data_IF_133122407302
#
_entry.id   IF_133122407302
#
_cell.length_a   1.000
_cell.length_b   1.000
_cell.length_c   1.000
_cell.angle_alpha   90.00
_cell.angle_beta   90.00
_cell.angle_gamma   90.00
#
_symmetry.space_group_name_H-M   'P 1'
#
loop_
_entity.id
_entity.type
_entity.pdbx_description
1 polymer ?
#
# COMPACT_ATOMS: atom_id res chain seq x y z
N UNK A 1 2.02 -21.46 14.27
CA UNK A 1 0.80 -20.61 13.84
C UNK A 1 1.92 -19.82 13.03
N UNK A 2 1.56 -19.99 11.60
CA UNK A 2 2.11 -19.14 10.61
C UNK A 2 1.14 -18.18 10.02
N UNK A 3 1.30 -17.04 10.46
CA UNK A 3 0.11 -16.12 9.94
C UNK A 3 0.89 -14.82 9.67
N UNK A 4 1.69 -14.40 9.57
CA UNK A 4 2.15 -13.27 9.37
C UNK A 4 2.70 -12.78 7.69
N UNK A 5 2.27 -13.55 6.47
CA UNK A 5 3.15 -12.89 5.55
C UNK A 5 1.99 -11.46 5.09
N UNK A 6 1.36 -11.51 5.45
CA UNK A 6 -0.21 -9.98 5.42
C UNK A 6 0.35 -9.08 6.12
N UNK A 7 0.99 -8.99 7.47
CA UNK A 7 0.89 -8.03 8.48
C UNK A 7 2.05 -7.78 8.41
N UNK A 8 3.45 -8.29 8.10
CA UNK A 8 4.45 -7.70 7.59
C UNK A 8 4.60 -7.07 6.56
N UNK A 9 3.61 -7.82 5.47
CA UNK A 9 3.38 -6.92 4.08
C UNK A 9 2.51 -5.54 4.79
N UNK A 10 1.76 -5.86 5.18
CA UNK A 10 1.38 -4.04 5.40
C UNK A 10 2.18 -3.52 6.20
N UNK A 11 2.81 -3.60 7.42
CA UNK A 11 4.17 -3.00 8.07
C UNK A 11 5.41 -2.41 7.27
N UNK A 12 5.44 -3.07 6.23
CA UNK A 12 6.75 -2.74 5.74
C UNK A 12 5.94 -2.06 4.22
N UNK A 13 4.90 -1.69 3.87
CA UNK A 13 4.25 -0.75 3.16
C UNK A 13 3.74 0.54 4.17
N UNK A 14 3.43 -0.01 4.98
CA UNK A 14 3.60 1.40 5.92
C UNK A 14 4.75 2.26 5.77
N UNK A 15 6.26 1.43 6.26
CA UNK A 15 7.40 2.35 6.44
C UNK A 15 7.99 2.79 5.05
N UNK A 16 7.39 2.40 4.01
CA UNK A 16 7.84 3.11 2.39
C UNK A 16 7.23 4.27 2.40
N UNK A 17 5.62 4.17 2.52
CA UNK A 17 5.05 5.49 2.68
C UNK A 17 5.26 6.67 3.40
N UNK A 18 5.73 5.96 4.69
CA UNK A 18 6.15 7.13 5.54
C UNK A 18 7.40 7.49 5.19
N UNK A 19 8.41 6.92 4.65
CA UNK A 19 9.73 7.43 4.36
C UNK A 19 9.62 8.22 3.06
N UNK A 20 8.71 7.88 2.45
CA UNK A 20 8.51 9.27 0.82
C UNK A 20 6.96 9.09 0.97
N UNK A 21 6.83 10.54 1.31
CA UNK A 21 5.16 10.90 1.49
C UNK A 21 4.63 11.38 0.38
N UNK A 22 5.54 11.39 -1.17
CA UNK A 22 5.03 11.80 -2.40
C UNK A 22 5.04 10.05 -2.91
N UNK A 23 4.76 8.86 -2.42
CA UNK A 23 4.72 7.70 -2.93
C UNK A 23 3.27 7.53 -3.29
N UNK A 24 3.18 7.34 -4.32
CA UNK A 24 2.06 7.01 -5.34
C UNK A 24 2.76 5.53 -5.93
N UNK A 25 2.05 4.41 -5.81
CA UNK A 25 1.81 3.05 -6.13
C UNK A 25 0.57 2.27 -7.11
N UNK A 26 0.52 1.94 -7.74
CA UNK A 26 -0.11 0.92 -8.58
C UNK A 26 -0.20 -0.39 -8.08
N UNK A 27 -1.40 -1.44 -7.85
CA UNK A 27 -1.15 -2.86 -7.49
C UNK A 27 0.10 -3.61 -7.75
N UNK A 28 0.49 -3.87 -9.06
CA UNK A 28 1.44 -4.34 -9.79
C UNK A 28 2.84 -3.70 -9.08
N UNK A 29 2.77 -2.39 -9.19
CA UNK A 29 3.95 -1.94 -8.17
C UNK A 29 4.46 -1.98 -6.79
N UNK A 30 3.30 -2.35 -5.96
CA UNK A 30 3.37 -2.71 -4.33
C UNK A 30 3.45 -4.42 -5.17
N UNK A 31 3.29 -5.29 -5.73
CA UNK A 31 3.73 -6.68 -5.96
C UNK A 31 4.89 -6.97 -5.94
N UNK A 32 5.74 -6.29 -6.86
CA UNK A 32 7.19 -5.66 -7.20
C UNK A 32 7.76 -5.52 -6.59
N UNK A 33 7.69 -4.32 -5.08
CA UNK A 33 8.45 -4.11 -4.38
C UNK A 33 8.38 -4.95 -2.48
N UNK A 34 7.08 -5.94 -2.75
CA UNK A 34 7.34 -6.82 -1.66
C UNK A 34 7.41 -8.34 -2.17
N UNK A 35 7.45 -8.42 -3.11
CA UNK A 35 7.48 -9.94 -4.09
C UNK A 35 6.51 -10.67 -3.81
N UNK A 36 4.76 -9.71 -3.55
CA UNK A 36 3.62 -10.83 -3.29
C UNK A 36 2.90 -11.15 -4.72
N UNK A 37 2.48 -11.98 -4.47
CA UNK A 37 1.02 -12.41 -5.33
C UNK A 37 -0.01 -11.70 -5.59
N UNK A 38 -1.03 -11.49 -6.40
CA UNK A 38 -1.83 -10.59 -6.59
C UNK A 38 -3.01 -10.55 -5.63
N UNK A 39 -3.27 -11.80 -5.52
CA UNK A 39 -4.42 -12.11 -3.99
C UNK A 39 -3.82 -11.36 -2.60
N UNK A 40 -2.87 -11.50 -2.15
CA UNK A 40 -1.50 -11.20 -1.00
C UNK A 40 -1.40 -9.76 -1.37
N UNK A 41 -1.21 -9.15 -2.55
CA UNK A 41 -1.11 -7.85 -2.57
C UNK A 41 -2.46 -7.12 -2.44
N UNK A 42 -3.50 -7.55 -3.37
CA UNK A 42 -5.20 -6.72 -3.10
C UNK A 42 -5.58 -6.97 -1.30
N UNK A 43 -5.43 -8.01 -0.50
CA UNK A 43 -5.43 -8.09 0.60
C UNK A 43 -4.55 -7.21 1.59
N UNK A 44 -3.31 -6.89 1.26
CA UNK A 44 -2.49 -5.42 1.98
C UNK A 44 -2.93 -4.50 1.58
N UNK A 45 -3.20 -4.04 0.40
CA UNK A 45 -3.50 -3.01 0.34
C UNK A 45 -5.11 -2.61 0.80
N UNK A 46 -5.84 -3.08 0.52
CA UNK A 46 -7.49 -3.48 1.14
C UNK A 46 -7.38 -2.61 2.38
N UNK A 47 -6.47 -3.82 3.72
CA UNK A 47 -5.95 -3.08 4.99
C UNK A 47 -5.82 -1.86 5.03
N UNK A 48 -4.86 -1.18 4.16
CA UNK A 48 -4.39 -0.11 4.49
C UNK A 48 -5.66 0.77 3.81
N UNK A 49 -6.20 0.42 3.20
CA UNK A 49 -7.54 1.36 2.65
C UNK A 49 -8.84 1.25 3.84
N UNK A 50 -8.99 0.41 4.68
CA UNK A 50 -9.81 0.50 5.34
C UNK A 50 -9.42 0.88 6.83
N UNK A 51 -8.19 0.88 7.24
CA UNK A 51 -7.80 1.94 8.13
C UNK A 51 -7.50 3.09 7.59
N UNK A 52 -7.66 3.86 6.42
CA UNK A 52 -7.89 4.89 5.90
C UNK A 52 -6.09 5.50 6.11
N UNK A 53 -5.19 4.65 6.07
CA UNK A 53 -3.86 4.92 5.69
C UNK A 53 -3.41 5.32 4.30
N UNK A 54 -4.06 4.29 3.19
CA UNK A 54 -3.88 4.59 2.04
C UNK A 54 -5.49 5.08 1.39
N UNK A 55 -5.20 5.67 0.47
CA UNK A 55 -6.53 6.14 -0.40
C UNK A 55 -5.85 5.80 -1.70
N UNK A 56 -7.13 5.46 -2.33
CA UNK A 56 -7.14 5.33 -3.69
C UNK A 56 -7.88 6.52 -4.53
N UNK A 57 -6.61 6.29 -5.73
CA UNK A 57 -6.70 7.44 -6.43
C UNK A 57 -7.54 7.21 -7.67
N UNK A 58 -7.94 8.06 -9.09
CA UNK A 58 -9.52 7.67 -9.67
C UNK A 58 -8.24 7.02 -10.68
N UNK A 59 -7.34 7.05 -10.93
CA UNK A 59 -5.97 6.78 -11.97
C UNK A 59 -5.44 5.04 -11.11
N UNK A 60 -6.16 4.71 -10.12
CA UNK A 60 -5.79 3.29 -9.29
C UNK A 60 -4.76 3.54 -9.15
N UNK A 61 -3.86 4.37 -8.39
CA UNK A 61 -2.84 4.57 -7.60
C UNK A 61 -3.02 4.76 -5.92
N UNK A 62 -2.15 4.29 -5.01
CA UNK A 62 -2.77 4.32 -3.68
C UNK A 62 -1.71 5.14 -2.93
N UNK A 63 -2.07 6.02 -2.27
CA UNK A 63 -1.30 7.41 -1.70
C UNK A 63 -1.49 7.47 -0.26
N UNK A 64 -0.76 8.04 0.05
CA UNK A 64 -0.90 8.54 1.96
C UNK A 64 -1.60 10.22 1.56
N UNK A 65 -2.64 10.13 2.31
CA UNK A 65 -3.68 11.43 2.32
C UNK A 65 -2.66 12.60 3.03
N UNK A 66 -1.84 12.20 3.77
CA UNK A 66 -0.78 13.96 4.36
C UNK A 66 0.02 14.41 3.11
N UNK A 67 0.21 14.22 2.37
CA UNK A 67 0.25 14.69 1.01
C UNK A 67 -0.90 14.88 -0.21
N UNK A 68 -1.72 16.03 -0.20
CA UNK A 68 -2.46 16.53 -0.94
C UNK A 68 -1.82 16.58 -2.52
N UNK A 69 -1.40 15.62 -3.18
CA UNK A 69 -1.04 16.12 -4.66
C UNK A 69 -2.48 16.76 -5.13
N UNK A 70 -1.98 18.43 -4.89
CA UNK A 70 -3.21 19.47 -5.81
C UNK A 70 -3.36 18.93 -7.23
N UNK A 71 -4.15 18.06 -7.83
CA UNK A 71 -4.44 17.96 -9.33
C UNK A 71 -5.35 19.07 -10.05
#
# INVERSE_FOLDING_TARGET
MVSQPIEEAVELLRVEYLEMPDLALTPSQVAALLDLDGVTTAAVLRALEDSRFLERTPNGRFIHPRVTILT
#
